data_IF_898680176097
#
_entry.id   IF_898680176097
#
_cell.length_a   1.000
_cell.length_b   1.000
_cell.length_c   1.000
_cell.angle_alpha   90.00
_cell.angle_beta   90.00
_cell.angle_gamma   90.00
#
_symmetry.space_group_name_H-M   'P 1'
#
loop_
_entity.id
_entity.type
_entity.pdbx_description
1 polymer ?
#
# COMPACT_ATOMS: atom_id res chain seq x y z
N UNK A 1 1.16 10.08 2.40
CA UNK A 1 0.63 8.08 2.36
C UNK A 1 0.19 8.03 1.22
N UNK A 2 -0.86 8.69 -0.02
CA UNK A 2 -1.00 8.87 -1.05
C UNK A 2 0.37 8.84 -1.98
N UNK A 3 1.01 9.73 -1.95
CA UNK A 3 2.46 9.65 -2.34
C UNK A 3 3.46 8.74 -2.24
N UNK A 4 3.28 8.04 -1.11
CA UNK A 4 4.20 7.03 -0.54
C UNK A 4 3.91 5.78 -1.72
N UNK A 5 2.38 5.32 -1.45
CA UNK A 5 2.32 4.68 -2.08
C UNK A 5 2.29 4.73 -3.79
N UNK A 6 2.10 5.84 -4.42
CA UNK A 6 2.87 6.30 -5.84
C UNK A 6 4.20 5.87 -5.82
N UNK A 7 4.65 6.03 -5.18
CA UNK A 7 6.40 5.51 -4.99
C UNK A 7 6.32 4.11 -5.00
N UNK A 8 5.51 3.79 -4.27
CA UNK A 8 5.94 1.92 -4.42
C UNK A 8 5.10 1.46 -5.41
N UNK A 9 3.87 1.92 -6.40
CA UNK A 9 3.66 1.13 -7.61
C UNK A 9 4.73 2.30 -8.44
N UNK A 10 5.76 2.90 -8.59
CA UNK A 10 6.55 2.81 -9.02
C UNK A 10 7.74 1.99 -8.88
N UNK A 11 8.13 1.43 -7.52
CA UNK A 11 9.01 1.00 -7.65
C UNK A 11 8.97 -0.29 -7.90
N UNK A 12 7.23 -1.19 -7.81
CA UNK A 12 6.95 -2.57 -8.29
C UNK A 12 6.97 -1.93 -10.00
N UNK A 13 6.73 -0.88 -10.93
CA UNK A 13 6.88 -1.32 -12.34
C UNK A 13 8.01 -1.13 -12.56
N UNK A 14 9.13 -0.73 -12.35
CA UNK A 14 10.38 -0.45 -12.33
C UNK A 14 10.88 -2.14 -12.61
N UNK A 15 10.63 -2.51 -11.30
CA UNK A 15 11.06 -4.06 -11.50
C UNK A 15 10.34 -4.84 -12.30
N UNK A 16 9.03 -4.75 -13.05
CA UNK A 16 8.44 -4.95 -14.20
C UNK A 16 8.79 -4.98 -15.54
N UNK A 17 9.37 -4.01 -15.45
CA UNK A 17 10.39 -3.65 -16.41
C UNK A 17 11.45 -4.53 -16.88
N UNK A 18 12.41 -4.89 -16.32
CA UNK A 18 13.59 -5.73 -16.01
C UNK A 18 13.70 -6.43 -17.41
N UNK A 19 14.68 -6.54 -18.20
CA UNK A 19 15.26 -7.64 -18.77
C UNK A 19 15.08 -8.65 -18.82
N UNK A 20 15.03 -9.62 -19.04
CA UNK A 20 15.33 -11.05 -19.59
C UNK A 20 16.63 -11.41 -19.03
N UNK A 21 17.57 -10.51 -18.96
CA UNK A 21 19.10 -10.85 -17.96
C UNK A 21 19.38 -9.38 -17.60
N UNK A 22 18.67 -9.45 -16.48
CA UNK A 22 18.48 -7.96 -15.30
C UNK A 22 20.48 -8.06 -14.73
N UNK A 23 20.95 -6.84 -14.67
CA UNK A 23 22.19 -6.72 -14.41
C UNK A 23 21.58 -6.08 -12.65
N UNK A 24 21.47 -6.84 -11.57
CA UNK A 24 21.46 -6.00 -10.24
C UNK A 24 21.47 -4.67 -9.87
N UNK A 25 22.32 -3.68 -9.91
CA UNK A 25 22.37 -2.57 -10.03
C UNK A 25 22.06 -1.62 -11.31
N UNK A 26 21.62 -1.55 -12.54
CA UNK A 26 21.00 -1.12 -13.16
C UNK A 26 18.89 -1.54 -12.90
N UNK A 27 19.05 -2.82 -12.90
CA UNK A 27 17.43 -3.06 -12.79
C UNK A 27 16.72 -3.52 -12.09
N UNK A 28 17.54 -3.63 -11.05
CA UNK A 28 16.93 -4.09 -9.56
C UNK A 28 16.85 -3.02 -8.43
N UNK A 29 18.21 -2.38 -8.31
CA UNK A 29 18.51 -1.98 -7.22
C UNK A 29 17.92 -0.47 -7.50
N UNK A 30 17.59 0.14 -8.52
CA UNK A 30 16.69 1.22 -8.16
C UNK A 30 14.96 0.85 -7.77
N UNK A 31 14.51 -0.34 -8.30
CA UNK A 31 12.99 -0.74 -7.93
C UNK A 31 12.71 -0.67 -6.73
N UNK A 32 14.09 -1.03 -6.07
CA UNK A 32 13.84 -2.09 -4.61
C UNK A 32 14.31 -0.57 -3.61
N UNK A 33 14.76 0.27 -4.15
CA UNK A 33 15.35 1.63 -3.70
C UNK A 33 13.92 2.58 -3.53
N UNK A 34 13.53 2.86 -4.99
CA UNK A 34 12.29 3.86 -4.65
C UNK A 34 11.35 2.87 -4.19
N UNK A 35 10.98 1.50 -4.02
CA UNK A 35 9.77 1.09 -3.27
C UNK A 35 9.94 0.78 -1.74
N UNK A 36 11.18 0.70 -1.58
CA UNK A 36 11.66 0.86 -0.07
C UNK A 36 11.66 2.84 0.11
N UNK A 37 11.89 3.39 -0.47
CA UNK A 37 11.48 4.70 0.26
C UNK A 37 9.92 5.08 0.05
N UNK A 38 9.09 4.47 -0.69
CA UNK A 38 7.77 4.48 -0.80
C UNK A 38 6.72 4.19 0.69
N UNK A 39 7.66 2.91 0.42
CA UNK A 39 7.20 2.01 1.94
C UNK A 39 7.13 3.00 3.10
N UNK A 40 8.46 3.31 2.88
CA UNK A 40 8.88 4.47 4.59
C UNK A 40 8.06 5.56 5.07
N UNK A 41 7.67 6.41 3.45
CA UNK A 41 6.40 7.21 3.30
C UNK A 41 5.35 7.11 3.83
N UNK A 42 5.09 5.64 3.47
CA UNK A 42 3.52 4.97 3.74
C UNK A 42 3.17 4.16 5.05
N UNK A 43 3.91 3.72 5.60
CA UNK A 43 4.11 2.57 6.70
C UNK A 43 3.53 3.68 8.23
N UNK A 44 4.46 4.91 8.03
CA UNK A 44 4.75 5.85 9.33
C UNK A 44 3.27 6.27 9.63
N UNK A 45 2.88 7.30 8.16
CA UNK A 45 1.43 7.79 8.51
C UNK A 45 0.69 7.21 8.69
N UNK A 46 0.34 5.98 8.12
CA UNK A 46 -0.72 4.75 8.49
C UNK A 46 -0.64 3.95 9.54
N UNK A 47 0.43 3.68 10.15
CA UNK A 47 0.81 3.12 11.62
C UNK A 47 0.19 4.30 12.57
N UNK A 48 0.16 5.52 12.29
CA UNK A 48 -0.09 6.62 13.04
C UNK A 48 -1.98 6.74 13.20
N UNK A 49 -2.56 6.36 12.01
CA UNK A 49 -3.79 7.21 11.53
C UNK A 49 -4.30 5.44 12.19
N UNK A 50 -3.94 4.39 12.06
CA UNK A 50 -4.76 3.18 12.95
C UNK A 50 -4.47 3.37 14.23
N UNK A 51 -3.45 3.85 15.04
CA UNK A 51 -3.18 3.95 16.78
C UNK A 51 -4.33 5.46 17.27
N UNK A 52 -4.21 6.48 16.21
CA UNK A 52 -5.19 7.48 16.43
C UNK A 52 -6.84 7.60 16.17
N UNK A 53 -6.77 6.06 15.61
CA UNK A 53 -8.78 5.94 15.56
C UNK A 53 -9.14 5.32 16.80
N UNK A 54 -7.79 4.70 17.59
CA UNK A 54 -7.89 4.03 18.76
C UNK A 54 -8.80 4.89 20.35
N UNK A 55 -9.57 4.28 20.79
CA UNK A 55 -9.89 5.23 22.07
C UNK A 55 -8.64 4.90 22.99
N UNK A 56 -8.85 6.00 23.79
CA UNK A 56 -7.15 6.44 24.81
C UNK A 56 -7.07 4.95 25.67
N UNK A 57 -6.12 4.89 25.57
CA UNK A 57 -5.71 3.59 26.46
C UNK A 57 -5.86 2.15 25.92
N UNK A 58 -6.14 1.92 24.13
CA UNK A 58 -6.57 0.84 23.43
C UNK A 58 -5.82 1.09 22.32
N UNK A 59 -4.60 1.76 22.00
CA UNK A 59 -3.45 1.48 21.05
C UNK A 59 -2.72 0.16 20.98
N UNK A 60 -2.64 -0.16 22.15
CA UNK A 60 -1.87 -2.32 22.32
C UNK A 60 -2.85 -2.87 21.33
N UNK A 61 -4.14 -2.47 21.36
CA UNK A 61 -5.24 -3.36 20.78
C UNK A 61 -5.15 -3.37 19.28
N UNK A 62 -4.77 -1.70 19.10
CA UNK A 62 -5.04 -1.40 17.50
C UNK A 62 -3.29 -1.53 16.90
N UNK A 63 -2.50 -1.79 17.24
CA UNK A 63 -1.21 -2.18 17.02
C UNK A 63 -1.49 -3.37 16.51
N UNK A 64 -1.74 -4.64 17.61
CA UNK A 64 -2.02 -5.37 17.52
C UNK A 64 -3.01 -6.30 16.62
N UNK A 65 -3.91 -5.67 16.45
CA UNK A 65 -5.15 -5.80 14.72
C UNK A 65 -4.21 -5.28 13.82
N UNK A 66 -3.45 -4.25 13.33
CA UNK A 66 -2.47 -4.01 12.31
C UNK A 66 -1.86 -5.09 12.33
N UNK A 67 -0.71 -5.64 12.90
CA UNK A 67 0.23 -6.58 13.10
C UNK A 67 -0.43 -7.97 11.93
N UNK A 68 -2.15 -8.13 13.29
CA UNK A 68 -2.54 -9.23 12.22
C UNK A 68 -3.08 -9.20 10.92
N UNK A 69 -3.03 -8.35 10.66
CA UNK A 69 -4.04 -7.74 9.33
C UNK A 69 -2.99 -7.91 8.23
N UNK A 70 -1.55 -7.47 8.74
CA UNK A 70 -0.66 -7.09 7.88
C UNK A 70 0.07 -8.18 7.50
N UNK A 71 0.30 -9.34 8.19
CA UNK A 71 0.52 -10.85 8.50
C UNK A 71 -0.25 -11.77 7.77
N UNK A 72 -1.88 -11.56 7.74
CA UNK A 72 -2.61 -12.11 7.46
C UNK A 72 -2.55 -12.20 5.68
N UNK A 73 -2.64 -10.24 5.54
CA UNK A 73 -2.00 -10.11 4.17
C UNK A 73 -1.63 -10.51 3.25
N UNK A 74 0.15 -10.68 3.81
CA UNK A 74 1.28 -11.44 3.61
C UNK A 74 1.02 -12.43 2.86
N UNK A 75 0.50 -13.80 3.83
CA UNK A 75 -0.02 -14.84 3.92
C UNK A 75 -0.59 -14.79 2.18
N UNK A 76 -1.92 -14.10 2.44
CA UNK A 76 -2.77 -14.41 1.14
C UNK A 76 -1.78 -14.13 -0.18
N UNK A 77 -1.17 -12.80 -0.19
CA UNK A 77 -0.32 -12.61 -1.15
C UNK A 77 0.87 -14.02 -1.70
N UNK A 78 1.41 -14.57 -0.74
CA UNK A 78 2.38 -15.38 -0.92
C UNK A 78 1.08 -16.66 -1.26
N UNK A 79 0.36 -17.02 -0.95
CA UNK A 79 -0.25 -17.93 -1.39
C UNK A 79 -1.39 -17.52 -2.39
N UNK A 80 -1.90 -16.90 -3.37
CA UNK A 80 -2.53 -16.32 -4.19
C UNK A 80 -1.94 -15.84 -5.79
N UNK A 81 -0.60 -14.99 -5.25
CA UNK A 81 0.25 -14.00 -6.24
C UNK A 81 0.84 -15.44 -7.53
N UNK A 82 1.60 -16.62 -7.23
CA UNK A 82 1.59 -17.22 -7.88
C UNK A 82 0.46 -18.19 -8.72
N UNK A 83 -0.19 -18.17 -7.89
CA UNK A 83 -1.71 -18.71 -8.93
C UNK A 83 -2.10 -18.00 -9.67
N UNK A 84 -2.08 -16.47 -9.26
CA UNK A 84 -2.74 -15.77 -10.30
C UNK A 84 -2.03 -15.61 -11.41
N UNK A 85 -0.77 -15.70 -11.20
CA UNK A 85 0.43 -15.50 -12.50
C UNK A 85 0.43 -16.99 -13.28
N UNK A 86 -0.08 -17.73 -12.88
CA UNK A 86 -0.12 -18.83 -13.63
C UNK A 86 1.24 -20.01 -13.15
N UNK A 87 1.94 -19.82 -12.15
CA UNK A 87 2.94 -20.11 -11.47
C UNK A 87 2.88 -21.07 -10.47
N UNK A 88 2.66 -22.43 -11.06
CA UNK A 88 1.88 -23.96 -10.37
C UNK A 88 2.53 -24.75 -10.58
N UNK A 89 2.90 -25.50 -9.70
CA UNK A 89 3.66 -27.30 -9.83
C UNK A 89 5.33 -27.23 -10.41
N UNK A 90 5.11 -27.71 -11.54
CA UNK A 90 6.63 -28.10 -13.06
C UNK A 90 6.90 -26.56 -13.10
N UNK A 91 5.78 -25.45 -13.39
CA UNK A 91 6.30 -23.92 -13.80
C UNK A 91 7.43 -23.59 -13.29
N UNK A 92 7.80 -23.82 -11.91
CA UNK A 92 8.68 -23.56 -10.98
C UNK A 92 10.35 -23.78 -11.81
N UNK A 93 10.16 -24.78 -12.88
CA UNK A 93 11.41 -25.39 -13.01
C UNK A 93 11.78 -24.83 -14.75
N UNK A 94 11.16 -23.85 -15.26
CA UNK A 94 11.53 -23.41 -15.77
C UNK A 94 11.51 -21.94 -15.53
N UNK A 95 12.93 -21.54 -16.02
CA UNK A 95 13.42 -19.90 -15.62
C UNK A 95 12.69 -18.91 -16.54
N UNK A 96 12.19 -19.09 -17.51
CA UNK A 96 11.48 -18.02 -18.43
C UNK A 96 10.51 -18.55 -18.00
N UNK A 97 9.39 -19.13 -17.80
CA UNK A 97 7.97 -18.96 -17.03
C UNK A 97 8.23 -17.88 -16.01
N UNK A 98 9.27 -18.09 -15.03
CA UNK A 98 9.66 -17.96 -13.68
C UNK A 98 9.43 -16.12 -14.12
N UNK A 99 10.30 -15.78 -15.01
CA UNK A 99 10.63 -14.57 -14.95
C UNK A 99 9.37 -13.73 -15.37
N UNK A 100 8.73 -14.31 -16.46
CA UNK A 100 7.33 -14.08 -16.96
C UNK A 100 6.41 -13.20 -16.10
N UNK A 101 6.14 -14.38 -15.01
CA UNK A 101 5.30 -14.89 -14.25
C UNK A 101 5.65 -13.69 -12.92
N UNK A 102 7.25 -13.18 -12.73
CA UNK A 102 7.71 -12.61 -11.84
C UNK A 102 7.44 -10.61 -12.40
N UNK A 103 7.44 -10.36 -13.61
CA UNK A 103 7.03 -9.60 -14.16
C UNK A 103 5.49 -9.18 -14.15
N UNK A 104 4.83 -9.96 -14.56
CA UNK A 104 3.11 -10.26 -14.86
C UNK A 104 2.65 -9.81 -12.83
N UNK A 105 3.71 -10.28 -12.25
CA UNK A 105 3.13 -10.45 -10.37
C UNK A 105 3.48 -9.14 -10.11
N UNK A 106 4.49 -8.12 -10.49
CA UNK A 106 4.96 -7.06 -10.45
C UNK A 106 3.60 -5.90 -11.03
N UNK A 107 3.53 -5.90 -12.36
CA UNK A 107 2.31 -5.65 -12.12
C UNK A 107 0.65 -5.48 -11.51
N UNK A 108 0.85 -6.59 -10.85
CA UNK A 108 -0.84 -6.80 -10.26
C UNK A 108 -0.54 -6.11 -8.90
N UNK A 109 0.96 -6.55 -8.37
CA UNK A 109 1.59 -5.59 -7.35
C UNK A 109 1.06 -3.90 -7.20
N UNK A 110 1.48 -3.27 -8.45
CA UNK A 110 1.65 -1.73 -8.91
C UNK A 110 0.10 -1.87 -9.00
N UNK A 111 -0.53 -2.77 -9.55
CA UNK A 111 -1.99 -2.38 -9.61
C UNK A 111 -2.91 -1.82 -8.29
N UNK A 112 -2.63 -3.34 -7.92
CA UNK A 112 -3.53 -2.97 -6.29
C UNK A 112 -2.69 -1.94 -5.66
N UNK A 113 -1.58 -1.57 -5.17
CA UNK A 113 -1.07 -0.23 -4.77
C UNK A 113 -2.06 1.14 -5.21
N UNK A 114 -2.50 0.84 -6.04
CA UNK A 114 -2.80 1.91 -7.38
C UNK A 114 -3.98 2.31 -6.59
N UNK A 115 -4.84 0.90 -6.72
CA UNK A 115 -6.23 0.76 -6.39
C UNK A 115 -6.38 1.30 -4.77
N UNK A 116 -5.56 1.03 -3.92
CA UNK A 116 -4.99 1.45 -2.59
C UNK A 116 -5.33 3.21 -2.28
N UNK A 117 -4.61 3.00 -3.41
CA UNK A 117 -3.91 4.81 -3.13
C UNK A 117 -5.23 5.43 -3.49
N UNK A 118 -6.19 5.49 -4.62
CA UNK A 118 -7.11 5.81 -5.42
C UNK A 118 -7.86 5.89 -4.53
N UNK A 119 -8.31 4.58 -3.47
CA UNK A 119 -9.57 4.96 -2.25
C UNK A 119 -9.41 5.75 -0.92
N UNK A 120 -7.84 5.84 -0.77
CA UNK A 120 -6.87 6.62 0.48
C UNK A 120 -6.74 8.33 -0.43
N UNK A 121 -7.16 8.55 -1.46
CA UNK A 121 -7.22 9.80 -1.77
C UNK A 121 -8.67 10.41 -1.77
N UNK A 122 -9.75 9.24 -2.30
CA UNK A 122 -11.28 9.87 -2.15
C UNK A 122 -11.85 9.75 -0.60
N UNK A 123 -11.19 8.82 0.38
CA UNK A 123 -11.19 8.73 1.87
C UNK A 123 -10.93 9.96 2.27
N UNK A 124 -9.84 10.17 2.07
CA UNK A 124 -9.08 11.36 2.95
C UNK A 124 -9.58 13.19 2.69
N UNK A 125 -10.00 13.41 1.60
CA UNK A 125 -10.50 13.95 1.24
C UNK A 125 -11.55 14.25 1.61
N UNK A 126 -12.70 13.17 1.48
CA UNK A 126 -14.19 13.09 2.53
C UNK A 126 -13.56 13.40 3.89
N UNK A 127 -12.97 12.93 4.73
CA UNK A 127 -12.93 13.05 6.42
C UNK A 127 -12.44 15.01 6.34
N UNK A 128 -11.40 15.57 5.89
CA UNK A 128 -11.30 16.65 5.61
C UNK A 128 -12.19 17.75 5.24
N UNK A 129 -12.72 17.37 4.06
CA UNK A 129 -14.46 18.37 4.49
C UNK A 129 -15.59 17.96 4.98
N UNK A 130 -15.77 16.63 5.81
CA UNK A 130 -16.74 16.99 6.85
C UNK A 130 -16.18 17.48 8.15
N UNK A 131 -14.91 17.53 8.69
CA UNK A 131 -14.64 18.08 9.80
C UNK A 131 -14.47 20.06 9.50
N UNK A 132 -14.22 20.17 8.33
CA UNK A 132 -14.14 21.65 7.69
C UNK A 132 -15.62 22.07 7.96
N UNK A 133 -16.59 21.38 7.44
CA UNK A 133 -18.18 21.43 7.62
C UNK A 133 -18.76 21.77 8.79
N UNK A 134 -17.90 20.53 9.95
CA UNK A 134 -18.86 20.82 11.26
C UNK A 134 -18.10 21.47 12.08
N UNK A 135 -17.06 21.91 11.46
CA UNK A 135 -16.29 23.69 12.21
C UNK A 135 -16.98 24.96 12.30
N UNK A 136 -17.49 25.03 10.76
CA UNK A 136 -18.13 25.90 9.85
C UNK A 136 -19.67 26.43 10.96
N UNK A 137 -19.97 25.40 10.97
CA UNK A 137 -21.56 24.80 11.19
C UNK A 137 -21.14 25.37 13.09
N UNK A 138 -20.45 24.66 14.06
CA UNK A 138 -20.04 25.37 14.92
C UNK A 138 -19.63 27.10 15.15
N UNK A 139 -18.79 27.52 14.22
CA UNK A 139 -18.76 28.67 14.40
C UNK A 139 -20.21 29.80 13.79
N UNK A 140 -21.14 29.43 13.35
CA UNK A 140 -22.08 29.96 12.30
C UNK A 140 -23.09 30.20 13.48
N UNK A 141 -22.81 29.14 14.49
CA UNK A 141 -23.93 29.67 15.71
C UNK A 141 -23.76 30.83 16.65
N UNK A 142 -24.55 31.76 16.43
CA UNK A 142 -24.24 32.59 17.08
C UNK A 142 -24.71 32.28 18.57
N UNK A 143 -24.30 32.78 19.61
CA UNK A 143 -24.36 32.22 21.37
C UNK A 143 -25.81 33.05 21.86
N UNK A 144 -26.55 32.55 21.67
CA UNK A 144 -27.75 33.34 22.09
C UNK A 144 -27.67 32.43 23.76
N UNK A 145 -27.22 33.43 24.37
CA UNK A 145 -27.30 33.64 26.22
C UNK A 145 -28.45 33.91 26.37
N UNK A 146 -29.73 33.85 26.94
CA UNK A 146 -30.16 34.43 27.64
C UNK A 146 -30.08 35.36 28.99
#
# INVERSE_FOLDING_TARGET
MVGGMTLVAVGFALLALAPANPTYVRDILPGVSVQGFGMSMLVSPLTGTVLAAAPSGRSGLASGINNAVSRTAGLVAVAALPMLVGLVGSAYQDGERVAEAFGTGMWWCAGSVLLGAMAAAVGLESDVRRRASSSAEHAGVPAHHP
#
